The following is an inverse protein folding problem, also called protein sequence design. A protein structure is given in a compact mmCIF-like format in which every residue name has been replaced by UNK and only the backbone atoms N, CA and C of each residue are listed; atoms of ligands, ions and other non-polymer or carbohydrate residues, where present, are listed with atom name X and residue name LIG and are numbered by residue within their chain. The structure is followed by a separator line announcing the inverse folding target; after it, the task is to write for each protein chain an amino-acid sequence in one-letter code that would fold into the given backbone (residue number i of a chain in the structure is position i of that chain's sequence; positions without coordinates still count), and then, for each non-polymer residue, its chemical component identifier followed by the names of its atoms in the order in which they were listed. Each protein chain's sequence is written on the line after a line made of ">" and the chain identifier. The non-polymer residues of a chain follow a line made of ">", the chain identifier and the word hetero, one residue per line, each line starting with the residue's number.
data_IF_372236648173
#
_entry.id   IF_372236648173
#
_cell.length_a   1.000
_cell.length_b   1.000
_cell.length_c   1.000
_cell.angle_alpha   90.00
_cell.angle_beta   90.00
_cell.angle_gamma   90.00
#
_symmetry.space_group_name_H-M   'P 1'
#
loop_
_entity.id
_entity.type
_entity.pdbx_description
1 polymer ?
#
# COMPACT_ATOMS: atom_id res chain seq x y z
N UNK A 1 -24.20 -91.85 -4.92
CA UNK A 1 -25.67 -91.60 -5.24
C UNK A 1 -26.62 -90.33 -4.36
N UNK A 2 -27.31 -90.21 -5.52
CA UNK A 2 -28.47 -88.92 -5.78
C UNK A 2 -28.26 -87.43 -5.79
N UNK A 3 -28.64 -87.17 -6.78
CA UNK A 3 -29.26 -86.11 -6.95
C UNK A 3 -29.48 -84.87 -6.34
N UNK A 4 -28.84 -83.52 -7.20
CA UNK A 4 -29.33 -82.66 -8.25
C UNK A 4 -30.31 -82.40 -8.23
N UNK A 5 -30.76 -80.51 -7.25
CA UNK A 5 -31.92 -80.31 -8.07
C UNK A 5 -31.79 -78.49 -8.29
N UNK A 6 -31.85 -78.39 -9.73
CA UNK A 6 -31.70 -77.01 -9.79
C UNK A 6 -33.15 -75.98 -10.09
N UNK A 7 -32.69 -74.63 -9.30
CA UNK A 7 -34.09 -74.00 -9.34
C UNK A 7 -33.39 -72.38 -9.82
N UNK A 8 -33.66 -72.04 -10.78
CA UNK A 8 -33.28 -70.75 -11.30
C UNK A 8 -33.75 -69.40 -10.24
N UNK A 9 -33.86 -68.93 -9.68
CA UNK A 9 -34.56 -67.38 -9.53
C UNK A 9 -33.55 -66.35 -10.20
N UNK A 10 -34.74 -65.71 -10.75
CA UNK A 10 -34.72 -64.11 -11.70
C UNK A 10 -35.25 -63.23 -10.89
N UNK A 11 -33.74 -62.71 -10.75
CA UNK A 11 -33.68 -61.32 -9.71
C UNK A 11 -34.17 -60.57 -10.82
N UNK A 12 -34.97 -59.60 -10.96
CA UNK A 12 -35.94 -58.59 -11.10
C UNK A 12 -34.48 -57.14 -11.11
N UNK A 13 -34.03 -56.49 -12.02
CA UNK A 13 -33.24 -55.77 -11.87
C UNK A 13 -34.51 -54.22 -12.39
N UNK A 14 -34.41 -53.66 -11.10
CA UNK A 14 -35.20 -52.57 -11.28
C UNK A 14 -34.44 -51.04 -11.15
N UNK A 15 -33.96 -50.45 -12.48
CA UNK A 15 -32.98 -49.59 -12.77
C UNK A 15 -33.93 -48.45 -12.36
N UNK A 16 -33.67 -47.89 -11.25
CA UNK A 16 -34.03 -46.57 -10.61
C UNK A 16 -33.07 -45.40 -11.06
N UNK A 17 -33.28 -44.47 -12.33
CA UNK A 17 -32.99 -43.70 -12.75
C UNK A 17 -33.15 -42.39 -11.54
N UNK A 18 -32.24 -42.14 -10.99
CA UNK A 18 -31.71 -41.20 -10.03
C UNK A 18 -31.72 -40.03 -11.39
N UNK A 19 -32.72 -39.11 -11.38
CA UNK A 19 -32.31 -37.71 -12.17
C UNK A 19 -31.50 -37.21 -10.72
N UNK A 20 -30.46 -37.03 -10.70
CA UNK A 20 -29.64 -35.67 -10.13
C UNK A 20 -29.44 -34.56 -10.60
N UNK A 21 -30.73 -33.48 -10.84
CA UNK A 21 -30.73 -32.07 -10.26
C UNK A 21 -29.81 -31.50 -9.72
N UNK A 22 -28.13 -31.67 -10.58
CA UNK A 22 -26.98 -30.87 -10.14
C UNK A 22 -27.45 -29.03 -9.93
N UNK A 23 -27.98 -28.62 -9.08
CA UNK A 23 -28.11 -27.02 -8.73
C UNK A 23 -27.03 -26.43 -9.60
N UNK A 24 -27.43 -25.71 -10.70
CA UNK A 24 -26.26 -24.95 -11.94
C UNK A 24 -25.24 -23.99 -10.47
N UNK A 25 -24.20 -23.86 -10.69
CA UNK A 25 -23.65 -23.11 -9.68
C UNK A 25 -24.02 -21.64 -10.01
N UNK A 26 -24.31 -21.52 -8.59
CA UNK A 26 -25.02 -19.72 -8.50
C UNK A 26 -23.86 -18.92 -8.42
N UNK A 27 -23.37 -18.01 -9.65
CA UNK A 27 -22.22 -16.98 -9.91
C UNK A 27 -22.85 -16.02 -8.83
N UNK A 28 -22.22 -16.09 -7.59
CA UNK A 28 -22.56 -15.35 -6.73
C UNK A 28 -21.46 -13.97 -7.36
N UNK A 29 -22.96 -13.16 -8.17
CA UNK A 29 -22.34 -11.59 -8.12
C UNK A 29 -21.60 -11.17 -7.02
N UNK A 30 -20.13 -10.95 -7.48
CA UNK A 30 -19.36 -10.50 -6.53
C UNK A 30 -19.62 -8.94 -6.49
N UNK A 31 -20.05 -8.57 -5.51
CA UNK A 31 -19.77 -7.20 -4.77
C UNK A 31 -19.10 -6.46 -4.98
N UNK A 32 -19.65 -5.11 -5.75
CA UNK A 32 -18.00 -4.12 -6.17
C UNK A 32 -17.14 -4.12 -5.06
N UNK A 33 -15.80 -4.70 -5.03
CA UNK A 33 -15.12 -4.65 -4.76
C UNK A 33 -14.80 -2.72 -4.14
N UNK A 34 -15.13 -2.61 -2.67
CA UNK A 34 -15.38 -1.43 -2.43
C UNK A 34 -13.78 -0.41 -2.42
N UNK A 35 -12.90 0.39 -3.44
CA UNK A 35 -12.01 0.91 -3.66
C UNK A 35 -12.19 2.07 -2.48
N UNK A 36 -11.57 1.46 -1.24
CA UNK A 36 -10.93 2.08 -0.10
C UNK A 36 -9.07 3.03 -0.18
N UNK A 37 -9.37 3.67 -0.26
CA UNK A 37 -7.59 4.25 -0.13
C UNK A 37 -7.03 4.00 1.02
N UNK A 38 -5.88 3.42 0.99
CA UNK A 38 -5.16 3.20 1.62
C UNK A 38 -3.77 3.76 2.69
N UNK A 39 -3.41 3.10 4.01
CA UNK A 39 -2.40 4.32 4.36
C UNK A 39 -1.03 3.89 3.78
N UNK A 40 -0.24 5.23 4.23
CA UNK A 40 1.29 4.57 4.07
C UNK A 40 2.40 3.34 4.08
N UNK A 41 1.81 3.01 5.30
CA UNK A 41 3.04 1.78 6.20
C UNK A 41 1.95 0.48 5.09
N UNK A 42 0.39 0.49 5.08
CA UNK A 42 -0.15 -0.86 4.15
C UNK A 42 0.22 -0.81 3.01
N UNK A 43 0.67 0.55 2.15
CA UNK A 43 0.95 0.82 0.58
C UNK A 43 2.70 -0.14 0.45
N UNK A 44 3.65 0.33 1.54
CA UNK A 44 4.66 0.17 1.54
C UNK A 44 5.20 -1.35 1.82
N UNK A 45 4.89 -1.84 2.70
CA UNK A 45 4.64 -3.27 2.89
C UNK A 45 4.61 -4.12 1.96
N UNK A 46 3.09 -3.65 1.08
CA UNK A 46 2.74 -4.50 -0.20
C UNK A 46 4.36 -4.21 -1.02
N UNK A 47 4.35 -3.05 -1.40
CA UNK A 47 5.58 -2.90 -2.45
C UNK A 47 7.20 -3.31 -1.51
N UNK A 48 7.30 -3.46 -0.91
CA UNK A 48 8.89 -3.85 0.39
C UNK A 48 8.50 -5.54 -0.02
N UNK A 49 7.32 -6.46 0.07
CA UNK A 49 7.22 -7.78 -0.21
C UNK A 49 8.28 -8.07 -1.94
N UNK A 50 7.35 -7.19 -3.17
CA UNK A 50 8.22 -7.31 -4.19
C UNK A 50 10.08 -7.08 -4.34
N UNK A 51 10.11 -5.91 -3.52
CA UNK A 51 11.62 -5.30 -3.51
C UNK A 51 12.29 -6.25 -2.67
N UNK A 52 12.25 -6.88 -1.62
CA UNK A 52 12.64 -8.51 -1.08
C UNK A 52 12.94 -9.57 -2.44
N UNK A 53 12.29 -9.24 -2.94
CA UNK A 53 12.06 -10.40 -4.11
C UNK A 53 13.40 -9.96 -5.07
N UNK A 54 13.32 -8.90 -5.30
CA UNK A 54 14.34 -8.09 -6.33
C UNK A 54 15.85 -8.54 -5.53
N UNK A 55 15.78 -7.82 -4.27
CA UNK A 55 16.94 -7.94 -3.57
C UNK A 55 16.84 -8.18 -1.87
N UNK A 56 17.05 -9.30 -1.38
CA UNK A 56 16.89 -8.83 0.03
C UNK A 56 17.39 -8.58 0.98
N UNK A 57 18.67 -7.24 0.40
CA UNK A 57 18.77 -6.18 0.99
C UNK A 57 18.37 -4.77 1.27
N UNK A 58 17.44 -4.76 0.39
CA UNK A 58 16.42 -3.72 -0.16
C UNK A 58 16.19 -2.98 1.09
N UNK A 59 16.13 -1.71 1.24
CA UNK A 59 15.95 -0.82 2.27
C UNK A 59 14.96 0.40 1.25
N UNK A 60 13.96 1.11 2.11
CA UNK A 60 13.09 2.19 1.15
C UNK A 60 13.78 3.68 1.68
N UNK A 61 14.49 4.25 0.28
CA UNK A 61 14.41 5.50 0.15
C UNK A 61 13.98 6.67 0.64
N UNK A 62 12.68 6.55 0.04
CA UNK A 62 11.87 7.58 -0.14
C UNK A 62 10.06 7.02 -0.59
N UNK A 63 9.09 7.62 -0.32
CA UNK A 63 8.06 7.06 -0.52
C UNK A 63 6.66 8.28 -0.39
N UNK A 64 5.68 8.06 -1.52
CA UNK A 64 5.30 9.76 -1.53
C UNK A 64 3.70 9.12 -1.81
N UNK A 65 2.54 9.85 -1.46
CA UNK A 65 0.95 9.26 -1.89
C UNK A 65 1.03 10.20 -3.31
N UNK A 66 0.17 9.77 -4.46
CA UNK A 66 0.07 10.23 -5.21
C UNK A 66 -1.80 10.41 -5.42
N UNK A 67 -2.23 11.78 -5.86
CA UNK A 67 -3.54 12.33 -6.38
C UNK A 67 -3.86 11.65 -7.74
N UNK A 68 -4.90 10.76 -7.37
CA UNK A 68 -6.04 10.43 -8.98
C UNK A 68 -7.42 11.03 -8.81
N UNK A 69 -7.27 11.90 -9.81
CA UNK A 69 -8.41 12.63 -9.92
C UNK A 69 -10.02 11.87 -9.74
N UNK A 70 -9.77 10.65 -10.43
CA UNK A 70 -10.81 9.50 -11.09
C UNK A 70 -11.04 8.99 -9.43
N UNK A 71 -10.50 9.45 -8.23
CA UNK A 71 -10.77 8.41 -6.94
C UNK A 71 -10.92 9.50 -6.12
N UNK A 72 -12.24 9.40 -5.54
CA UNK A 72 -11.98 10.35 -4.24
C UNK A 72 -11.46 10.21 -3.25
N UNK A 73 -10.74 11.35 -2.32
CA UNK A 73 -10.25 11.22 -1.39
C UNK A 73 -10.14 10.24 -0.13
N UNK A 74 -9.83 9.56 0.51
CA UNK A 74 -10.04 8.61 1.33
C UNK A 74 -10.05 9.37 3.05
N UNK A 75 -10.13 8.60 4.03
CA UNK A 75 -9.86 9.14 5.31
C UNK A 75 -8.38 9.65 5.54
N UNK A 76 -8.09 10.74 6.51
CA UNK A 76 -7.06 11.26 6.14
C UNK A 76 -6.00 10.35 6.73
N UNK A 77 -4.87 10.56 6.36
CA UNK A 77 -3.41 10.06 6.18
C UNK A 77 -3.56 8.68 5.07
N UNK A 78 -4.72 8.82 4.55
CA UNK A 78 -4.83 7.43 3.59
C UNK A 78 -4.46 7.92 1.90
N UNK A 79 -4.32 7.60 0.97
CA UNK A 79 -4.30 7.57 -0.51
C UNK A 79 -4.91 6.08 -1.49
N UNK A 80 -5.10 7.02 -2.64
CA UNK A 80 -5.60 5.62 -3.98
C UNK A 80 -4.04 5.33 -4.32
N UNK A 81 -3.09 5.91 -4.36
CA UNK A 81 -1.85 5.18 -4.77
C UNK A 81 -0.71 6.02 -4.05
N UNK A 82 0.04 5.21 -4.14
CA UNK A 82 1.57 5.48 -3.61
C UNK A 82 2.92 4.83 -4.41
N UNK A 83 3.90 5.70 -4.47
CA UNK A 83 5.06 5.52 -4.81
C UNK A 83 6.01 5.18 -3.70
N UNK A 84 7.07 4.48 -3.78
CA UNK A 84 8.32 4.03 -3.22
C UNK A 84 9.14 3.85 -4.38
N UNK A 85 11.08 3.97 -3.67
CA UNK A 85 11.69 4.01 -4.23
C UNK A 85 12.62 2.74 -3.60
N UNK A 86 13.03 1.38 -3.58
CA UNK A 86 14.27 0.82 -2.81
C UNK A 86 14.98 0.91 -3.36
N UNK A 87 16.48 0.80 -2.49
CA UNK A 87 17.69 0.54 -2.64
C UNK A 87 17.88 -0.78 -2.32
N UNK A 88 19.62 -1.72 -3.35
CA UNK A 88 20.03 -1.96 -2.19
C UNK A 88 21.53 -1.90 -2.85
N UNK A 89 22.47 -1.63 -1.61
CA UNK A 89 23.77 -1.50 -1.66
C UNK A 89 24.26 -3.03 -2.28
N UNK A 90 24.10 -3.96 -2.17
CA UNK A 90 24.78 -4.85 -2.65
C UNK A 90 24.53 -5.31 -4.43
N UNK A 91 23.82 -4.30 -4.70
CA UNK A 91 23.18 -4.10 -6.51
C UNK A 91 23.55 -3.11 -6.67
N UNK A 92 23.96 -1.99 -5.98
CA UNK A 92 24.20 -0.54 -6.43
C UNK A 92 23.58 -0.05 -7.42
N UNK A 93 21.85 -0.33 -7.58
CA UNK A 93 20.79 -0.16 -7.73
C UNK A 93 19.65 0.22 -6.80
N UNK A 94 19.13 1.33 -7.66
CA UNK A 94 17.57 1.53 -6.93
C UNK A 94 16.43 1.03 -7.72
N UNK A 95 15.58 0.65 -7.56
CA UNK A 95 14.09 0.31 -8.11
C UNK A 95 12.91 1.58 -7.75
N UNK A 96 12.02 1.47 -8.39
CA UNK A 96 10.93 2.22 -8.15
C UNK A 96 9.55 1.18 -8.22
N UNK A 97 9.02 1.60 -6.84
CA UNK A 97 7.27 0.38 -7.34
C UNK A 97 6.35 1.26 -6.78
N UNK A 98 4.93 1.67 -7.49
CA UNK A 98 3.96 2.21 -7.16
C UNK A 98 3.14 0.84 -6.70
N UNK A 99 2.14 1.29 -5.68
CA UNK A 99 0.90 0.56 -5.82
C UNK A 99 -0.31 1.42 -6.12
N UNK A 100 -1.44 0.80 -6.02
CA UNK A 100 -2.71 1.57 -6.50
C UNK A 100 -3.63 0.50 -6.26
N UNK A 101 -4.94 1.48 -5.91
CA UNK A 101 -6.44 0.25 -5.84
C UNK A 101 -7.18 0.33 -7.19
N UNK A 102 -6.71 1.22 -8.28
CA UNK A 102 -7.28 1.57 -9.37
C UNK A 102 -6.03 1.21 -10.31
N UNK A 103 -6.95 0.79 -11.82
CA UNK A 103 -5.99 1.02 -13.05
C UNK A 103 -5.66 2.62 -13.09
N UNK A 104 -4.72 3.02 -13.67
CA UNK A 104 -4.47 3.90 -13.89
C UNK A 104 -3.87 4.69 -15.13
N UNK A 105 -3.57 5.83 -15.64
CA UNK A 105 -3.15 6.24 -16.85
C UNK A 105 -1.25 6.01 -16.50
N UNK A 106 -0.77 5.54 -17.64
CA UNK A 106 0.56 5.45 -17.64
C UNK A 106 0.58 4.20 -17.29
N UNK A 107 1.70 4.03 -16.10
CA UNK A 107 2.32 3.26 -15.83
C UNK A 107 1.55 2.50 -14.17
N UNK A 108 0.65 3.18 -14.16
CA UNK A 108 -0.09 2.75 -12.97
C UNK A 108 -1.10 1.70 -12.47
N UNK A 109 -0.75 0.39 -12.29
CA UNK A 109 -1.54 -1.07 -12.51
C UNK A 109 -1.95 -0.84 -10.94
N UNK A 110 -3.04 -1.60 -10.80
CA UNK A 110 -3.90 -2.03 -9.05
C UNK A 110 -2.49 -3.24 -8.88
N UNK A 111 -3.15 -2.67 -7.68
CA UNK A 111 -2.00 -3.83 -6.88
C UNK A 111 -0.52 -2.98 -6.77
N UNK A 112 0.40 -3.94 -6.03
CA UNK A 112 1.89 -3.58 -6.40
C UNK A 112 2.29 -4.19 -7.49
N UNK A 113 3.02 -3.01 -8.22
CA UNK A 113 4.05 -2.90 -9.75
C UNK A 113 5.22 -2.28 -9.46
N UNK A 114 6.37 -3.02 -9.49
CA UNK A 114 7.68 -2.95 -10.39
C UNK A 114 7.96 -1.98 -11.66
N UNK A 115 8.75 -0.98 -11.40
CA UNK A 115 9.44 -0.53 -12.14
C UNK A 115 11.09 -0.53 -12.86
N UNK A 116 11.42 -0.31 -13.61
CA UNK A 116 13.17 -0.53 -14.27
C UNK A 116 13.84 0.05 -12.78
N UNK A 117 14.83 -0.91 -13.14
CA UNK A 117 15.68 -0.47 -12.41
C UNK A 117 16.73 0.47 -12.98
N UNK A 118 17.19 1.26 -12.01
CA UNK A 118 18.49 2.35 -12.11
C UNK A 118 19.89 2.65 -11.56
N UNK A 119 20.93 3.15 -11.87
CA UNK A 119 21.67 3.00 -10.94
C UNK A 119 21.51 4.13 -9.60
N UNK A 120 22.71 3.65 -8.24
CA UNK A 120 22.41 4.14 -7.21
C UNK A 120 23.87 4.26 -6.55
N UNK A 121 24.57 5.63 -6.08
CA UNK A 121 25.97 6.00 -5.91
C UNK A 121 26.02 5.76 -4.50
N UNK A 122 25.00 5.52 -3.84
CA UNK A 122 24.79 5.38 -2.33
C UNK A 122 24.05 6.69 -1.57
N UNK A 123 23.98 6.68 -0.31
CA UNK A 123 23.10 7.77 0.85
C UNK A 123 23.59 8.85 0.11
N UNK A 124 22.81 9.63 0.05
CA UNK A 124 23.20 11.19 0.23
C UNK A 124 22.77 11.97 1.89
N UNK A 125 23.34 13.58 1.88
CA UNK A 125 22.79 14.60 2.51
C UNK A 125 21.06 14.49 2.91
N UNK A 126 20.80 14.29 1.27
CA UNK A 126 19.56 14.56 1.25
C UNK A 126 18.13 13.16 1.13
N UNK A 127 18.91 12.25 0.91
CA UNK A 127 18.50 10.87 0.73
C UNK A 127 19.10 10.13 0.96
N UNK A 128 18.68 9.06 2.55
CA UNK A 128 19.18 8.39 3.01
C UNK A 128 18.46 6.74 3.18
N UNK A 129 18.52 5.83 3.02
CA UNK A 129 17.76 4.85 2.65
C UNK A 129 17.26 4.17 4.70
N UNK A 130 15.80 3.99 4.49
CA UNK A 130 15.65 3.67 5.95
C UNK A 130 15.28 1.93 6.10
N UNK A 131 15.32 0.93 6.96
CA UNK A 131 14.92 -0.24 7.41
C UNK A 131 13.07 0.25 7.33
N UNK A 132 12.82 -1.08 6.81
CA UNK A 132 11.47 -0.95 7.15
C UNK A 132 11.01 -1.18 8.43
N UNK A 133 11.54 -1.87 9.55
CA UNK A 133 11.35 -1.41 10.51
C UNK A 133 11.61 -0.49 11.45
N UNK A 134 12.28 0.24 10.72
CA UNK A 134 12.06 2.29 11.82
C UNK A 134 10.89 2.67 11.55
N UNK A 135 10.26 2.23 10.45
CA UNK A 135 8.75 2.57 10.06
C UNK A 135 7.64 1.64 11.21
N UNK A 136 7.61 2.42 12.05
CA UNK A 136 6.85 1.73 13.05
C UNK A 136 5.30 2.64 12.92
N UNK A 137 5.11 3.70 12.71
CA UNK A 137 3.84 5.29 12.47
C UNK A 137 3.44 5.00 11.27
N UNK A 138 1.89 4.65 11.83
CA UNK A 138 1.52 4.68 9.91
C UNK A 138 0.88 6.17 9.74
N UNK A 139 0.38 6.64 8.42
CA UNK A 139 0.51 7.78 7.83
C UNK A 139 -0.58 8.39 8.56
N UNK A 140 -1.76 7.78 9.01
CA UNK A 140 -3.24 8.04 9.87
C UNK A 140 -2.90 8.49 11.21
N UNK A 141 -1.99 7.55 11.98
CA UNK A 141 -1.74 7.83 13.11
C UNK A 141 -0.56 9.66 12.66
N UNK A 142 0.00 9.71 12.26
CA UNK A 142 0.84 11.33 11.62
C UNK A 142 0.29 12.08 11.39
N UNK A 143 -0.91 11.40 10.48
CA UNK A 143 -1.58 12.70 10.39
C UNK A 143 -2.05 13.47 11.75
N UNK A 144 -2.61 12.53 12.46
CA UNK A 144 -3.27 13.18 13.69
C UNK A 144 -2.64 13.67 14.55
N UNK A 145 -1.04 12.91 14.72
CA UNK A 145 -0.46 13.52 15.55
C UNK A 145 0.08 15.06 14.80
N UNK A 146 0.07 15.46 13.92
CA UNK A 146 0.20 16.71 13.28
C UNK A 146 -1.00 17.75 13.15
N UNK A 147 -2.11 17.29 13.69
CA UNK A 147 -3.18 18.29 13.38
C UNK A 147 -3.80 18.18 15.38
N UNK A 148 -2.94 17.51 15.89
CA UNK A 148 -3.63 17.54 17.56
C UNK A 148 -1.79 18.22 18.11
N UNK A 149 -0.84 18.26 17.64
CA UNK A 149 0.00 18.77 18.17
C UNK A 149 -0.07 20.72 18.06
N UNK A 150 -0.58 21.29 18.53
CA UNK A 150 -0.46 22.95 19.13
C UNK A 150 0.97 23.93 18.06
N UNK A 151 2.38 23.08 18.46
CA UNK A 151 2.98 23.94 17.90
C UNK A 151 3.58 23.46 16.43
N UNK A 152 2.38 22.68 15.68
CA UNK A 152 2.69 22.34 14.33
C UNK A 152 1.97 23.46 13.79
N UNK A 153 1.03 24.10 14.22
CA UNK A 153 -0.11 25.04 13.55
C UNK A 153 -1.12 24.12 12.58
N UNK A 154 -0.73 22.81 11.72
CA UNK A 154 -1.68 22.45 11.47
C UNK A 154 -2.78 22.23 11.24
N UNK A 155 -3.74 22.15 12.48
CA UNK A 155 -5.11 22.39 12.56
C UNK A 155 -5.33 24.33 11.49
N UNK A 156 -4.47 24.95 12.02
CA UNK A 156 -4.97 26.45 11.85
C UNK A 156 -4.68 26.61 10.26
N UNK A 157 -3.80 26.24 10.15
CA UNK A 157 -3.07 25.84 8.49
C UNK A 157 -4.60 25.50 7.72
N UNK A 158 -4.72 24.22 8.07
CA UNK A 158 -5.73 23.81 7.41
C UNK A 158 -7.46 24.25 7.52
N UNK A 159 -7.73 24.70 8.26
CA UNK A 159 -8.88 25.62 8.67
C UNK A 159 -8.64 26.98 7.60
N UNK A 160 -7.75 27.42 7.42
CA UNK A 160 -7.16 28.59 6.72
C UNK A 160 -7.40 28.24 5.19
N UNK A 161 -7.03 27.07 5.09
CA UNK A 161 -6.79 26.83 3.73
C UNK A 161 -7.34 25.12 3.26
N UNK A 162 -9.28 25.36 3.12
CA UNK A 162 -10.09 24.46 3.27
C UNK A 162 -9.87 23.85 1.52
N UNK A 163 -9.92 22.31 1.56
CA UNK A 163 -9.47 21.66 0.46
C UNK A 163 -8.77 21.72 0.03
N UNK A 164 -7.10 22.04 0.30
CA UNK A 164 -6.24 21.85 -0.43
C UNK A 164 -6.11 20.11 -0.21
N UNK A 165 -5.51 20.00 -1.18
CA UNK A 165 -4.72 18.51 -1.25
C UNK A 165 -3.52 18.34 -0.05
N UNK A 166 -3.75 16.94 0.43
CA UNK A 166 -2.74 16.60 1.69
C UNK A 166 -1.63 15.11 0.71
N UNK A 167 -0.40 15.74 0.76
CA UNK A 167 0.74 14.50 -0.10
C UNK A 167 1.77 14.68 1.70
N UNK A 168 1.55 13.22 1.43
CA UNK A 168 2.23 12.70 2.25
C UNK A 168 3.76 11.85 1.55
N UNK A 169 4.75 12.17 2.23
CA UNK A 169 5.89 11.85 1.78
C UNK A 169 6.71 11.14 3.55
N UNK A 170 7.14 10.06 2.94
CA UNK A 170 8.70 9.33 3.86
C UNK A 170 10.25 9.58 3.20
N UNK A 171 10.94 10.56 4.02
CA UNK A 171 11.92 11.17 4.07
C UNK A 171 13.07 10.78 5.27
N UNK A 172 14.22 10.94 5.01
CA UNK A 172 15.36 10.36 6.23
C UNK A 172 16.13 11.75 5.47
N UNK A 173 16.95 12.72 6.22
CA UNK A 173 17.36 13.81 6.37
C UNK A 173 18.79 13.56 6.74
N UNK A 174 19.81 14.66 6.99
CA UNK A 174 20.94 15.03 7.83
C UNK A 174 20.77 15.37 9.33
N UNK A 175 19.22 16.15 9.08
CA UNK A 175 18.52 17.18 9.96
C UNK A 175 17.85 16.04 11.02
N UNK A 176 16.98 15.09 10.40
CA UNK A 176 16.48 14.01 11.11
C UNK A 176 16.93 12.66 10.45
N UNK A 177 17.48 12.02 11.16
CA UNK A 177 18.32 10.92 10.88
C UNK A 177 17.92 9.32 10.67
N UNK A 178 16.58 9.60 11.70
CA UNK A 178 15.37 8.38 11.54
C UNK A 178 14.41 8.85 10.52
N UNK A 179 13.93 8.10 10.11
CA UNK A 179 12.76 7.89 8.96
C UNK A 179 11.60 9.50 9.77
N UNK A 180 11.10 9.82 8.35
CA UNK A 180 9.75 10.85 8.76
C UNK A 180 8.67 10.86 7.80
N UNK A 181 7.45 10.75 8.57
CA UNK A 181 6.50 11.19 7.41
C UNK A 181 6.51 13.14 7.68
N UNK A 182 6.52 13.31 6.58
CA UNK A 182 6.30 14.64 5.54
C UNK A 182 5.02 15.15 5.43
N UNK A 183 3.89 15.63 6.37
CA UNK A 183 2.43 15.80 5.61
C UNK A 183 2.26 17.54 5.23
N UNK A 184 2.35 17.03 3.76
CA UNK A 184 2.11 18.33 3.35
C UNK A 184 1.12 19.06 2.61
N UNK A 185 0.52 20.45 2.82
CA UNK A 185 -0.42 20.95 2.93
C UNK A 185 0.05 21.64 1.09
N UNK A 186 -0.71 20.69 -0.13
CA UNK A 186 -0.30 21.14 -1.39
C UNK A 186 0.14 19.71 -2.21
N UNK A 187 0.39 19.74 -3.36
CA UNK A 187 0.23 18.84 -4.41
C UNK A 187 1.93 17.90 -4.22
N UNK A 188 2.67 19.33 -3.80
CA UNK A 188 3.94 18.04 -3.34
C UNK A 188 4.52 19.48 -2.46
N UNK A 189 6.04 18.73 -2.05
CA UNK A 189 6.86 19.19 -1.36
C UNK A 189 7.58 21.15 -2.13
N UNK A 190 7.63 20.80 -3.01
CA UNK A 190 8.34 22.31 -3.87
C UNK A 190 7.27 23.37 -4.06
N UNK A 191 5.77 22.79 -4.67
CA UNK A 191 4.99 23.85 -4.20
C UNK A 191 4.22 24.06 -3.46
N UNK A 192 4.15 23.36 -2.19
CA UNK A 192 4.03 23.76 -0.86
C UNK A 192 4.76 24.46 0.00
N UNK A 193 4.22 25.85 0.62
CA UNK A 193 4.79 26.53 1.43
C UNK A 193 4.40 25.94 3.03
N UNK A 194 3.39 24.93 3.08
CA UNK A 194 3.36 24.42 4.67
C UNK A 194 3.35 22.88 4.94
N UNK A 195 4.29 22.65 5.65
CA UNK A 195 4.63 21.26 5.98
C UNK A 195 4.61 20.56 7.36
N UNK A 196 4.69 19.33 7.61
CA UNK A 196 4.88 19.21 8.97
C UNK A 196 5.37 17.86 9.23
N UNK A 197 7.09 17.74 9.73
CA UNK A 197 7.33 16.12 9.35
C UNK A 197 6.71 15.75 11.13
N UNK A 198 7.05 14.18 11.23
CA UNK A 198 6.28 13.70 12.61
C UNK A 198 6.95 12.34 12.12
N UNK A 199 8.45 11.62 13.54
CA UNK A 199 9.11 10.56 13.64
C UNK A 199 8.24 9.33 13.23
N UNK A 200 8.90 8.53 12.00
CA UNK A 200 7.98 7.24 11.41
C UNK A 200 8.09 6.44 12.67
N UNK A 201 9.18 6.62 13.36
CA UNK A 201 9.84 5.86 14.61
C UNK A 201 8.75 5.56 16.13
N UNK A 202 8.96 7.06 16.20
CA UNK A 202 7.65 7.23 17.26
C UNK A 202 6.44 7.61 17.56
N UNK A 203 6.41 8.62 16.43
CA UNK A 203 5.34 9.42 16.02
C UNK A 203 5.02 10.69 16.40
N UNK A 204 6.32 11.22 17.25
CA UNK A 204 6.40 12.50 17.53
C UNK A 204 6.95 13.55 16.51
N UNK A 205 6.21 14.54 16.62
CA UNK A 205 6.42 15.94 16.01
C UNK A 205 7.35 16.24 16.27
N UNK A 206 8.27 16.59 15.03
CA UNK A 206 9.90 17.42 14.90
C UNK A 206 9.66 18.37 13.89
N UNK A 207 9.10 18.83 13.17
CA UNK A 207 9.58 20.60 12.98
C UNK A 207 8.24 21.08 11.81
N UNK A 208 7.86 22.08 11.91
CA UNK A 208 6.84 22.28 10.75
C UNK A 208 7.97 23.48 9.72
N UNK A 209 7.78 23.20 8.59
CA UNK A 209 8.56 23.71 7.38
C UNK A 209 7.44 24.50 6.74
N UNK A 210 7.67 25.88 6.52
CA UNK A 210 7.03 27.38 5.72
C UNK A 210 8.10 27.84 4.92
#
# INVERSE_FOLDING_TARGET
>A
MSKLSLFPAIALLAILTACSDTPAPTTAKKEPEKLEPVTGQSAVYKMYQMARSWAPDSQVLKMQSMHLSEVKDGAPGTAAAWQATFVSAAKSQSRSYTFSIVEGDGNLHKGAFAGPEEGWSGPSDMDAPSLMAAIKIDTDAAYKTAMETPHSHAAEYDKKNPGKPITIMLERTTKHPDPAWRIIWGESAGTSNFSVLIDASTGEYLETLR
#
